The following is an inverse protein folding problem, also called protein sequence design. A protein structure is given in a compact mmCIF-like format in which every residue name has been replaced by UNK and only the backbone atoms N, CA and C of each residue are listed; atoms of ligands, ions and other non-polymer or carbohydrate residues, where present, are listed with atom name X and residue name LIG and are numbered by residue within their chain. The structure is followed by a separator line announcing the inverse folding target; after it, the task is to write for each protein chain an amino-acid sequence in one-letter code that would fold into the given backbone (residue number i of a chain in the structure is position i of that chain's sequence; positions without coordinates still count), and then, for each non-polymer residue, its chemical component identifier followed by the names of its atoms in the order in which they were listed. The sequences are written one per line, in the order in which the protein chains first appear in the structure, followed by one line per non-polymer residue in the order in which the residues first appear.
data_IF_256019250367
#
_entry.id   IF_256019250367
#
_cell.length_a   1.000
_cell.length_b   1.000
_cell.length_c   1.000
_cell.angle_alpha   90.00
_cell.angle_beta   90.00
_cell.angle_gamma   90.00
#
_symmetry.space_group_name_H-M   'P 1'
#
loop_
_entity.id
_entity.type
_entity.pdbx_description
1 polymer ?
#
# COMPACT_ATOMS: atom_id res chain seq x y z
N UNK A 1 -28.92 0.99 -1.41
CA UNK A 1 -29.05 2.89 -1.35
C UNK A 1 -28.19 2.75 -2.50
N UNK A 2 -28.51 3.95 -3.19
CA UNK A 2 -27.90 4.55 -4.56
C UNK A 2 -27.02 5.30 -3.91
N UNK A 3 -25.95 5.78 -4.62
CA UNK A 3 -24.16 6.58 -3.99
C UNK A 3 -25.00 7.93 -3.77
N UNK A 4 -26.06 8.39 -4.58
CA UNK A 4 -26.82 9.65 -4.77
C UNK A 4 -27.79 9.91 -3.21
N UNK A 5 -28.72 8.87 -2.92
CA UNK A 5 -29.36 9.31 -1.40
C UNK A 5 -28.77 9.03 -0.40
N UNK A 6 -27.47 8.08 -0.50
CA UNK A 6 -26.30 8.47 0.64
C UNK A 6 -26.00 9.63 1.03
N UNK A 7 -25.50 10.57 -0.25
CA UNK A 7 -24.78 12.05 -0.51
C UNK A 7 -25.67 12.79 0.06
N UNK A 8 -27.00 12.85 -0.16
CA UNK A 8 -28.20 13.78 -0.02
C UNK A 8 -28.31 13.19 1.50
N UNK A 9 -28.43 12.34 1.92
CA UNK A 9 -28.23 12.16 3.38
C UNK A 9 -27.59 12.43 4.44
N UNK A 10 -26.01 12.83 3.91
CA UNK A 10 -25.15 13.24 4.38
C UNK A 10 -25.02 14.97 4.62
N UNK A 11 -25.63 15.66 3.24
CA UNK A 11 -25.74 16.77 3.17
C UNK A 11 -26.71 17.46 4.29
N UNK A 12 -28.11 17.01 4.48
CA UNK A 12 -29.01 17.13 5.43
C UNK A 12 -28.61 16.99 6.66
N UNK A 13 -27.58 16.00 7.13
CA UNK A 13 -26.99 15.67 8.50
C UNK A 13 -26.02 17.02 8.95
N UNK A 14 -25.24 17.55 7.82
CA UNK A 14 -24.06 18.16 7.68
C UNK A 14 -24.58 19.49 8.15
N UNK A 15 -25.52 20.09 7.38
CA UNK A 15 -26.88 21.57 7.14
C UNK A 15 -27.15 21.19 8.68
N UNK A 16 -27.63 20.33 9.14
CA UNK A 16 -27.98 20.32 10.51
C UNK A 16 -27.12 20.48 11.77
N UNK A 17 -25.61 20.63 11.55
CA UNK A 17 -24.70 20.56 12.19
C UNK A 17 -24.26 21.95 11.98
N UNK A 18 -24.40 22.90 11.28
CA UNK A 18 -24.56 24.13 10.97
C UNK A 18 -22.90 23.94 10.18
N UNK A 19 -22.70 23.28 9.36
CA UNK A 19 -21.79 23.33 8.19
C UNK A 19 -22.52 23.99 6.68
N UNK A 20 -21.19 24.82 6.25
CA UNK A 20 -20.78 25.09 5.38
C UNK A 20 -21.48 24.21 3.64
N UNK A 21 -22.60 24.59 3.32
CA UNK A 21 -23.33 24.12 2.49
C UNK A 21 -22.14 23.52 1.44
N UNK A 22 -20.95 24.13 0.68
CA UNK A 22 -19.95 24.60 -0.25
C UNK A 22 -19.42 23.10 0.14
N UNK A 23 -18.90 22.62 1.55
CA UNK A 23 -17.81 21.90 2.08
C UNK A 23 -18.17 20.55 1.98
N UNK A 24 -19.37 20.35 2.15
CA UNK A 24 -20.48 18.68 2.07
C UNK A 24 -20.04 18.34 0.94
N UNK A 25 -20.32 18.91 -0.19
CA UNK A 25 -20.08 19.03 -1.37
C UNK A 25 -19.03 18.62 -1.73
N UNK A 26 -17.74 19.03 -1.52
CA UNK A 26 -16.62 19.14 -1.93
C UNK A 26 -16.00 17.62 -1.26
N UNK A 27 -16.12 17.64 0.13
CA UNK A 27 -16.32 16.20 0.80
C UNK A 27 -16.38 15.38 0.37
N UNK A 28 -18.56 15.19 -0.11
CA UNK A 28 -18.63 14.07 -0.82
C UNK A 28 -18.08 14.05 -2.43
N UNK A 29 -17.65 14.91 -3.13
CA UNK A 29 -17.32 14.73 -4.45
C UNK A 29 -15.65 14.20 -4.13
N UNK A 30 -14.90 14.70 -3.51
CA UNK A 30 -13.53 13.54 -2.87
C UNK A 30 -14.17 12.04 -3.01
N UNK A 31 -15.22 12.25 -1.68
CA UNK A 31 -15.50 10.64 -1.07
C UNK A 31 -15.77 9.37 -2.68
N UNK A 32 -16.63 10.55 -3.59
CA UNK A 32 -16.81 9.59 -4.86
C UNK A 32 -15.34 9.22 -5.53
N UNK A 33 -14.76 10.03 -6.26
CA UNK A 33 -13.57 10.41 -6.50
C UNK A 33 -12.78 9.68 -6.32
N UNK A 34 -12.14 9.66 -4.77
CA UNK A 34 -11.14 8.77 -4.12
C UNK A 34 -11.52 7.33 -4.00
N UNK A 35 -12.84 7.14 -3.79
CA UNK A 35 -13.45 5.86 -3.78
C UNK A 35 -13.16 4.55 -5.01
N UNK A 36 -13.32 5.43 -6.05
CA UNK A 36 -12.80 5.00 -7.15
C UNK A 36 -11.35 4.69 -7.51
N UNK A 37 -10.31 6.19 -7.29
CA UNK A 37 -8.89 5.54 -7.26
C UNK A 37 -8.65 4.56 -5.89
N UNK A 38 -9.36 4.30 -4.94
CA UNK A 38 -9.06 3.52 -4.01
C UNK A 38 -9.58 1.82 -4.32
N UNK A 39 -10.08 1.61 -4.89
CA UNK A 39 -10.54 0.54 -5.92
C UNK A 39 -9.96 0.05 -6.98
N UNK A 40 -9.20 1.37 -7.32
CA UNK A 40 -8.30 0.95 -9.11
C UNK A 40 -7.18 0.28 -8.18
N UNK A 41 -6.77 1.02 -7.10
CA UNK A 41 -5.25 0.56 -6.13
C UNK A 41 -5.25 -0.57 -5.58
N UNK A 42 -6.60 -1.06 -4.75
CA UNK A 42 -6.82 -2.30 -3.93
C UNK A 42 -6.90 -3.74 -5.66
N UNK A 43 -7.44 -3.08 -6.35
CA UNK A 43 -7.54 -4.23 -7.26
C UNK A 43 -5.78 -4.05 -8.07
N UNK A 44 -5.27 -3.37 -8.10
CA UNK A 44 -3.56 -3.53 -8.62
C UNK A 44 -2.85 -4.02 -7.16
N UNK A 45 -3.26 -4.15 -5.82
CA UNK A 45 -2.07 -4.21 -5.26
C UNK A 45 -2.37 -5.92 -5.30
N UNK A 46 -4.02 -6.43 -5.18
CA UNK A 46 -4.48 -7.60 -5.24
C UNK A 46 -3.75 -8.30 -5.87
N UNK A 47 -3.98 -7.92 -7.73
CA UNK A 47 -2.81 -8.91 -9.00
C UNK A 47 -1.48 -8.29 -8.10
N UNK A 48 -0.81 -7.67 -8.00
CA UNK A 48 0.43 -7.96 -7.54
C UNK A 48 1.07 -8.88 -6.31
N UNK A 49 -0.22 -9.30 -5.63
CA UNK A 49 -0.29 -10.12 -4.58
C UNK A 49 -0.14 -11.49 -5.18
N UNK A 50 -0.81 -11.93 -6.40
CA UNK A 50 -1.48 -13.03 -6.94
C UNK A 50 -0.53 -13.10 -8.28
N UNK A 51 0.33 -12.14 -8.42
CA UNK A 51 1.24 -12.32 -9.59
C UNK A 51 2.85 -12.72 -8.71
N UNK A 52 2.54 -11.92 -7.63
CA UNK A 52 3.73 -12.67 -6.85
C UNK A 52 4.13 -13.86 -6.13
N UNK A 53 3.16 -14.43 -5.62
CA UNK A 53 2.40 -15.66 -5.54
C UNK A 53 2.99 -16.78 -6.80
N UNK A 54 2.13 -16.80 -8.12
CA UNK A 54 2.51 -17.38 -8.70
C UNK A 54 4.24 -17.38 -9.24
N UNK A 55 4.80 -16.44 -9.59
CA UNK A 55 6.06 -16.64 -9.66
C UNK A 55 6.69 -16.98 -8.46
N UNK A 56 6.62 -17.10 -7.52
CA UNK A 56 6.88 -17.98 -6.23
C UNK A 56 6.75 -18.85 -6.64
N UNK A 57 5.44 -20.03 -6.86
CA UNK A 57 4.85 -21.28 -6.73
C UNK A 57 6.33 -21.46 -8.50
N UNK A 58 6.10 -20.92 -9.44
CA UNK A 58 6.83 -21.21 -10.46
C UNK A 58 8.54 -21.44 -10.09
N UNK A 59 8.73 -20.53 -9.28
CA UNK A 59 10.52 -20.27 -8.91
C UNK A 59 10.95 -21.81 -8.56
N UNK A 60 10.01 -21.81 -7.65
CA UNK A 60 9.89 -22.98 -6.97
C UNK A 60 9.99 -24.25 -7.65
N UNK A 61 9.18 -24.50 -8.81
CA UNK A 61 9.23 -25.64 -9.43
C UNK A 61 10.14 -26.05 -10.39
N UNK A 62 10.89 -24.53 -11.06
CA UNK A 62 11.46 -24.77 -11.95
C UNK A 62 12.71 -24.73 -11.04
N UNK A 63 13.30 -24.44 -9.86
CA UNK A 63 14.06 -24.45 -8.96
C UNK A 63 14.21 -26.32 -8.24
N UNK A 64 13.58 -26.69 -8.54
CA UNK A 64 13.01 -28.60 -7.91
C UNK A 64 13.16 -28.25 -6.45
N UNK A 65 12.96 -27.34 -5.85
CA UNK A 65 12.63 -27.45 -4.05
C UNK A 65 14.08 -26.70 -3.41
N UNK A 66 15.16 -26.34 -4.53
CA UNK A 66 15.90 -25.55 -3.72
C UNK A 66 15.52 -25.17 -2.48
N UNK A 67 16.67 -25.06 -1.54
CA UNK A 67 16.34 -24.88 -0.05
C UNK A 67 16.49 -22.99 -0.07
N UNK A 68 17.47 -22.34 -0.88
CA UNK A 68 17.53 -20.78 -0.55
C UNK A 68 16.55 -20.57 -1.67
N UNK A 69 15.71 -20.98 -3.06
CA UNK A 69 15.09 -20.75 -3.66
C UNK A 69 13.51 -20.51 -2.57
N UNK A 70 13.30 -21.56 -2.08
CA UNK A 70 12.19 -22.02 -0.68
C UNK A 70 12.06 -21.11 -0.05
N UNK A 71 13.13 -20.97 0.94
CA UNK A 71 13.37 -19.64 1.78
C UNK A 71 12.74 -18.20 1.47
N UNK A 72 13.32 -18.04 0.54
CA UNK A 72 12.92 -16.41 -0.14
C UNK A 72 11.41 -16.47 -0.46
N UNK A 73 11.25 -17.39 -1.35
CA UNK A 73 9.68 -17.36 -1.82
C UNK A 73 8.43 -17.68 -0.55
N UNK A 74 8.91 -18.19 0.67
CA UNK A 74 8.30 -18.54 1.68
C UNK A 74 8.10 -16.88 2.53
N UNK A 75 9.24 -16.46 2.41
CA UNK A 75 9.35 -14.70 2.86
C UNK A 75 8.41 -13.96 2.13
N UNK A 76 8.26 -13.96 0.77
CA UNK A 76 7.34 -13.44 -0.02
C UNK A 76 6.19 -13.44 0.18
N UNK A 77 6.11 -14.77 0.34
CA UNK A 77 4.56 -15.05 0.70
C UNK A 77 4.17 -15.00 1.93
N UNK A 78 4.50 -15.03 3.04
CA UNK A 78 4.04 -14.30 4.19
C UNK A 78 4.01 -12.75 4.12
N UNK A 79 4.38 -12.57 3.09
CA UNK A 79 4.70 -10.96 3.59
C UNK A 79 3.37 -10.64 2.36
N UNK A 80 2.97 -10.96 1.66
CA UNK A 80 1.62 -11.05 0.66
C UNK A 80 0.65 -11.30 1.49
N UNK A 81 0.79 -12.54 2.03
CA UNK A 81 -0.74 -13.06 3.32
C UNK A 81 -0.56 -11.74 4.17
N UNK A 82 0.12 -11.30 4.82
CA UNK A 82 0.33 -10.25 6.06
C UNK A 82 -0.56 -8.68 5.19
N UNK A 83 0.34 -8.88 3.55
CA UNK A 83 -0.22 -7.46 2.88
C UNK A 83 -1.99 -7.58 2.58
N UNK A 84 -2.69 -9.29 2.14
CA UNK A 84 -3.23 -8.76 2.43
C UNK A 84 -4.50 -9.14 3.37
N UNK A 85 -3.82 -9.63 4.21
CA UNK A 85 -5.09 -9.53 5.48
C UNK A 85 -5.19 -7.91 5.85
N UNK A 86 -3.86 -7.11 5.86
CA UNK A 86 -4.18 -5.22 5.78
C UNK A 86 -5.48 -4.97 4.66
N UNK A 87 -5.20 -5.36 3.57
CA UNK A 87 -5.95 -4.74 2.45
C UNK A 87 -7.73 -5.20 3.20
N UNK A 88 -8.08 -6.67 3.44
CA UNK A 88 -9.32 -7.07 3.72
C UNK A 88 -9.91 -6.41 5.23
N UNK A 89 -8.92 -6.57 6.40
CA UNK A 89 -9.18 -5.60 7.44
C UNK A 89 -9.54 -4.67 7.32
N UNK A 90 -8.75 -3.84 6.63
CA UNK A 90 -9.06 -2.38 6.58
C UNK A 90 -10.53 -1.96 5.88
N UNK A 91 -10.82 -2.76 4.88
CA UNK A 91 -12.06 -3.05 3.93
C UNK A 91 -13.66 -3.10 5.06
N UNK A 92 -12.92 -3.97 5.86
CA UNK A 92 -14.42 -4.50 7.04
C UNK A 92 -15.19 -3.31 7.61
N UNK A 93 -14.05 -2.46 8.21
CA UNK A 93 -14.64 -1.43 8.36
C UNK A 93 -15.00 -0.21 7.71
N UNK A 94 -14.99 -0.06 6.22
CA UNK A 94 -15.34 0.37 5.10
C UNK A 94 -16.67 0.46 4.54
N UNK A 95 -17.36 -0.57 4.72
CA UNK A 95 -18.58 -1.24 4.74
C UNK A 95 -19.33 -1.43 5.33
N UNK A 96 -19.19 -1.25 6.44
CA UNK A 96 -19.62 -1.48 7.39
C UNK A 96 -20.89 -0.11 8.53
N UNK A 97 -19.92 0.86 7.92
CA UNK A 97 -20.15 2.46 8.04
C UNK A 97 -20.64 2.83 7.10
N UNK A 98 -21.10 2.74 6.25
CA UNK A 98 -22.00 3.02 4.77
C UNK A 98 -22.92 3.46 5.38
N UNK A 99 -23.81 4.63 5.86
CA UNK A 99 -24.81 4.97 6.40
C UNK A 99 -25.04 5.24 8.24
N UNK A 100 -23.91 5.20 8.94
CA UNK A 100 -23.89 5.91 9.93
C UNK A 100 -23.03 7.13 10.00
N UNK A 101 -23.57 7.95 9.63
CA UNK A 101 -23.60 9.41 9.57
C UNK A 101 -21.89 10.21 9.22
N UNK A 102 -21.88 11.63 9.42
CA UNK A 102 -20.66 11.83 9.40
C UNK A 102 -19.71 11.90 10.16
N UNK A 103 -20.23 12.07 11.38
CA UNK A 103 -19.14 12.08 12.27
C UNK A 103 -18.66 10.55 12.71
N UNK A 104 -18.92 9.12 12.12
CA UNK A 104 -18.22 8.29 12.07
C UNK A 104 -17.55 7.80 10.84
N UNK A 105 -18.08 8.43 9.44
CA UNK A 105 -17.25 8.98 8.45
C UNK A 105 -15.62 9.23 8.29
N UNK A 106 -15.82 10.50 9.39
CA UNK A 106 -14.63 11.30 9.63
C UNK A 106 -13.66 10.30 10.41
N UNK A 107 -14.26 9.82 11.71
CA UNK A 107 -13.65 8.87 12.35
C UNK A 107 -13.12 7.96 11.50
N UNK A 108 -13.26 7.15 10.87
CA UNK A 108 -12.65 6.11 9.53
C UNK A 108 -12.07 6.32 8.84
N UNK A 109 -12.23 7.65 8.39
CA UNK A 109 -11.55 8.77 7.38
C UNK A 109 -10.04 8.65 8.11
N UNK A 110 -9.94 9.20 9.26
CA UNK A 110 -8.87 9.85 10.12
C UNK A 110 -7.94 8.05 10.72
N UNK A 111 -8.86 6.61 11.21
CA UNK A 111 -8.65 6.04 11.68
C UNK A 111 -7.76 4.98 10.64
N UNK A 112 -8.43 4.87 8.84
CA UNK A 112 -7.70 5.06 7.66
C UNK A 112 -6.46 5.54 7.57
N UNK A 113 -6.07 6.59 7.52
CA UNK A 113 -4.98 7.75 7.34
C UNK A 113 -3.78 7.30 8.09
N UNK A 114 -4.68 7.20 9.17
CA UNK A 114 -3.29 6.68 10.52
C UNK A 114 -2.54 5.31 10.26
N UNK A 115 -3.81 4.19 10.23
CA UNK A 115 -3.22 2.99 9.59
C UNK A 115 -2.29 3.34 8.52
N UNK A 116 -2.78 3.67 7.56
CA UNK A 116 -2.11 3.65 6.06
C UNK A 116 -0.60 4.14 6.33
N UNK A 117 -0.46 5.07 7.17
CA UNK A 117 0.85 5.99 7.86
C UNK A 117 1.90 4.69 8.51
N UNK A 118 1.40 4.03 9.61
CA UNK A 118 1.57 3.47 10.24
C UNK A 118 1.90 2.13 9.25
N UNK A 119 0.99 1.49 8.43
CA UNK A 119 1.88 0.76 7.36
C UNK A 119 3.07 0.93 6.09
N UNK A 120 2.94 2.06 6.14
CA UNK A 120 3.91 2.96 4.92
C UNK A 120 4.88 2.63 5.73
N UNK A 121 5.41 2.53 6.96
CA UNK A 121 6.15 3.06 8.06
C UNK A 121 6.97 1.56 8.17
N UNK A 122 6.18 0.55 8.25
CA UNK A 122 6.11 -1.03 8.34
C UNK A 122 7.00 -1.67 6.93
N UNK A 123 6.37 -1.48 5.72
CA UNK A 123 6.90 -1.48 4.71
C UNK A 123 8.10 -1.10 4.45
N UNK A 124 8.30 0.08 4.60
CA UNK A 124 9.44 1.06 4.07
C UNK A 124 10.41 0.47 4.98
N UNK A 125 10.17 -0.19 6.73
CA UNK A 125 10.95 -0.95 7.08
C UNK A 125 11.51 -2.35 7.10
N UNK A 126 10.50 -2.80 6.32
CA UNK A 126 10.63 -4.46 6.08
C UNK A 126 11.47 -4.32 4.55
N UNK A 127 11.68 -3.25 3.44
CA UNK A 127 12.35 -3.22 2.97
C UNK A 127 13.37 -2.68 3.16
N UNK A 128 13.79 -2.50 3.71
CA UNK A 128 15.06 -1.79 4.16
C UNK A 128 15.87 -3.23 4.97
N UNK A 129 15.18 -3.70 5.47
CA UNK A 129 15.76 -5.00 6.52
C UNK A 129 16.08 -6.30 5.15
N UNK A 130 15.19 -6.45 4.08
CA UNK A 130 15.09 -7.00 3.22
C UNK A 130 16.26 -6.71 2.39
N UNK A 131 16.46 -5.41 1.82
CA UNK A 131 17.95 -4.77 1.36
C UNK A 131 18.68 -5.02 2.49
N UNK A 132 18.86 -4.83 3.73
CA UNK A 132 20.25 -5.33 4.69
C UNK A 132 20.45 -6.79 4.33
N UNK A 133 20.00 -7.51 4.03
CA UNK A 133 20.14 -9.04 3.97
C UNK A 133 20.46 -9.55 2.49
N UNK A 134 19.96 -8.94 1.19
CA UNK A 134 19.83 -9.08 0.14
C UNK A 134 21.06 -8.50 -0.85
N UNK A 135 21.59 -7.46 -0.12
CA UNK A 135 22.89 -6.67 -0.60
C UNK A 135 24.10 -7.52 -0.26
N UNK A 136 24.20 -7.84 1.03
CA UNK A 136 25.39 -8.97 1.74
C UNK A 136 25.52 -10.28 0.58
N UNK A 137 24.23 -10.86 0.79
CA UNK A 137 24.00 -11.89 -0.41
C UNK A 137 24.11 -11.79 -1.53
N UNK A 138 24.11 -11.17 -2.41
CA UNK A 138 24.00 -10.71 -3.53
C UNK A 138 25.95 -10.71 -3.90
N UNK A 139 26.44 -9.44 -2.94
CA UNK A 139 27.97 -9.47 -3.05
C UNK A 139 28.45 -10.58 -2.97
N UNK A 140 28.26 -11.50 -2.16
CA UNK A 140 28.42 -13.04 -2.09
C UNK A 140 28.40 -13.82 -2.61
N UNK A 141 27.00 -13.80 -3.70
CA UNK A 141 26.41 -14.79 -5.03
C UNK A 141 27.35 -14.34 -6.03
N UNK A 142 27.86 -12.87 -6.54
CA UNK A 142 28.37 -12.15 -6.81
C UNK A 142 30.24 -13.27 -7.07
N UNK A 143 30.51 -12.92 -6.03
CA UNK A 143 32.14 -13.38 -5.90
C UNK A 143 31.88 -14.73 -5.45
N UNK A 144 31.18 -15.44 -5.36
CA UNK A 144 31.18 -17.54 -5.68
C UNK A 144 30.79 -17.65 -6.88
N UNK A 145 30.84 -16.82 -7.92
CA UNK A 145 30.88 -17.40 -9.24
C UNK A 145 31.68 -16.14 -10.01
N UNK A 146 32.53 -15.60 -9.15
CA UNK A 146 33.24 -14.44 -10.00
C UNK A 146 33.78 -14.98 -11.26
N UNK A 147 34.26 -16.22 -11.43
CA UNK A 147 34.75 -16.64 -13.07
C UNK A 147 33.66 -16.93 -14.06
N UNK A 148 32.13 -16.77 -14.00
CA UNK A 148 30.93 -17.20 -14.72
C UNK A 148 30.91 -15.40 -15.10
N UNK A 149 30.90 -14.91 -14.05
CA UNK A 149 30.28 -13.46 -14.27
C UNK A 149 31.33 -12.77 -15.27
N UNK A 150 32.91 -13.01 -14.98
CA UNK A 150 33.77 -12.78 -15.92
C UNK A 150 33.73 -12.79 -17.24
N UNK A 151 33.39 -14.52 -17.46
CA UNK A 151 33.05 -14.96 -19.09
C UNK A 151 31.71 -14.46 -19.79
N UNK A 152 30.82 -14.46 -18.70
CA UNK A 152 29.43 -13.73 -18.86
C UNK A 152 28.79 -12.44 -18.41
N UNK A 153 29.66 -11.51 -18.49
CA UNK A 153 29.37 -10.30 -17.88
C UNK A 153 27.70 -9.97 -17.56
N UNK A 154 27.28 -10.08 -18.63
CA UNK A 154 25.58 -9.70 -19.18
C UNK A 154 24.79 -10.31 -17.69
N UNK A 155 25.58 -11.60 -17.45
CA UNK A 155 24.11 -12.11 -16.37
C UNK A 155 24.10 -11.79 -15.37
N UNK A 156 25.46 -11.06 -14.82
CA UNK A 156 25.29 -9.49 -13.52
C UNK A 156 25.16 -8.91 -13.81
N UNK A 157 24.98 -7.99 -14.91
CA UNK A 157 24.19 -7.21 -15.14
C UNK A 157 22.28 -6.99 -14.84
N UNK A 158 21.89 -8.27 -15.95
CA UNK A 158 20.45 -8.12 -15.92
C UNK A 158 20.13 -8.84 -14.44
N UNK A 159 20.78 -9.82 -14.28
CA UNK A 159 20.71 -10.75 -12.45
C UNK A 159 20.66 -9.82 -11.72
N UNK A 160 21.75 -8.68 -11.00
CA UNK A 160 21.69 -7.94 -10.26
C UNK A 160 21.65 -6.85 -10.46
N UNK A 161 21.84 -6.17 -11.64
CA UNK A 161 21.25 -4.71 -12.07
C UNK A 161 19.82 -4.76 -12.18
N UNK A 162 18.77 -5.54 -12.49
CA UNK A 162 17.79 -5.56 -12.57
C UNK A 162 17.17 -5.44 -11.29
N UNK A 163 17.76 -6.40 -10.15
CA UNK A 163 17.21 -6.64 -9.07
C UNK A 163 17.33 -5.28 -8.31
N UNK A 164 18.83 -4.47 -8.28
CA UNK A 164 19.08 -3.15 -7.68
C UNK A 164 18.09 -2.25 -8.22
N UNK A 165 17.21 -2.19 -9.53
CA UNK A 165 16.67 -1.16 -10.25
C UNK A 165 15.32 -1.46 -9.50
N UNK A 166 14.79 -2.58 -9.12
CA UNK A 166 13.25 -2.89 -8.50
C UNK A 166 13.65 -2.69 -7.28
N UNK A 167 14.50 -2.77 -6.61
CA UNK A 167 14.56 -2.59 -4.97
C UNK A 167 14.63 -1.15 -4.43
N UNK A 168 15.32 -0.31 -5.73
CA UNK A 168 15.87 1.26 -5.61
C UNK A 168 14.67 1.87 -6.39
N UNK A 169 13.87 1.34 -7.20
CA UNK A 169 12.50 1.71 -7.40
C UNK A 169 11.77 1.63 -6.38
N UNK A 170 11.03 0.62 -6.00
CA UNK A 170 10.16 0.19 -5.17
C UNK A 170 10.89 1.17 -3.83
N UNK A 171 12.06 1.29 -3.26
CA UNK A 171 11.85 2.05 -1.85
C UNK A 171 11.93 3.71 -2.78
N UNK A 172 11.84 3.91 -3.49
CA UNK A 172 11.94 5.39 -4.03
C UNK A 172 10.14 5.80 -4.25
N UNK A 173 9.66 4.88 -4.88
CA UNK A 173 8.13 4.77 -4.57
C UNK A 173 7.63 4.70 -3.51
N UNK A 174 7.66 3.35 -2.46
CA UNK A 174 7.32 4.18 -1.32
C UNK A 174 7.54 5.15 -0.35
N UNK A 175 8.93 5.60 -0.05
CA UNK A 175 8.62 6.73 0.05
C UNK A 175 8.15 8.24 -0.51
N UNK A 176 7.90 8.39 -1.68
CA UNK A 176 6.90 8.95 -2.47
C UNK A 176 5.24 8.93 -1.68
N UNK A 177 4.76 7.32 -1.64
CA UNK A 177 3.55 7.35 -1.48
C UNK A 177 3.78 7.42 0.21
N UNK A 178 4.66 7.59 0.88
CA UNK A 178 4.18 7.63 2.32
C UNK A 178 4.42 9.40 2.77
N UNK A 179 5.55 9.56 1.75
CA UNK A 179 4.99 11.51 1.84
C UNK A 179 3.52 12.14 1.63
N UNK A 180 3.18 11.35 0.54
CA UNK A 180 1.63 12.20 0.23
C UNK A 180 0.95 11.34 1.01
N UNK A 181 0.59 10.34 1.48
CA UNK A 181 -0.10 10.15 2.75
C UNK A 181 -0.47 10.62 4.34
N UNK A 182 1.42 10.89 4.25
CA UNK A 182 1.39 11.86 5.29
C UNK A 182 1.20 13.63 5.45
N UNK A 183 1.30 14.16 3.68
CA UNK A 183 0.89 15.33 3.45
C UNK A 183 -0.75 14.95 3.68
N UNK A 184 -1.27 14.42 3.13
CA UNK A 184 -2.67 14.36 2.70
C UNK A 184 -3.48 14.51 4.44
N UNK A 185 -2.97 13.15 5.25
CA UNK A 185 -3.35 12.93 6.67
C UNK A 185 -3.40 14.66 7.21
N UNK A 186 -2.15 15.63 7.44
CA UNK A 186 -1.87 17.05 7.16
C UNK A 186 -3.12 17.93 7.24
N UNK A 187 -3.32 17.29 5.83
CA UNK A 187 -4.15 18.52 5.45
C UNK A 187 -5.85 18.04 5.64
N UNK A 188 -5.96 17.00 5.77
CA UNK A 188 -7.01 16.72 6.44
C UNK A 188 -7.46 17.09 7.71
N UNK A 189 -6.12 16.83 8.35
CA UNK A 189 -6.36 17.08 10.20
C UNK A 189 -6.46 18.49 10.22
N UNK A 190 -6.04 19.45 9.57
CA UNK A 190 -5.75 21.02 9.49
C UNK A 190 -7.30 21.43 9.39
N UNK A 191 -8.28 20.71 8.19
CA UNK A 191 -9.44 21.03 7.74
C UNK A 191 -10.14 20.76 8.81
N UNK A 192 -10.02 19.63 9.83
CA UNK A 192 -11.15 19.20 10.43
C UNK A 192 -10.80 20.18 12.16
N UNK A 193 -9.44 20.63 12.27
CA UNK A 193 -9.25 21.83 12.95
C UNK A 193 -9.88 23.22 13.23
N UNK A 194 -9.54 23.42 12.07
CA UNK A 194 -10.47 24.53 11.36
C UNK A 194 -11.52 24.67 11.27
N UNK A 195 -12.67 23.70 11.79
CA UNK A 195 -13.86 23.60 12.27
C UNK A 195 -14.29 23.02 13.60
N UNK A 196 -13.70 23.00 14.26
CA UNK A 196 -14.12 22.61 15.74
C UNK A 196 -13.33 24.01 16.88
N UNK A 197 -13.04 24.89 15.86
CA UNK A 197 -13.24 26.10 16.62
C UNK A 197 -14.43 27.23 16.18
N UNK A 198 -15.49 26.70 16.84
CA UNK A 198 -17.04 27.49 16.71
C UNK A 198 -17.40 27.30 17.94
#
# INVERSE_FOLDING_TARGET
MSGDQELEAWRAEWQSLGGREGLAQELAGRVGRDGQRIRRGVALEIAGGAFATALSVWLVVRARGELVVSVVCAGILLFVGVWVTRIVTLRQGTFDTMGSGLDAFVALTRRRAEDDVRWGRFAMRAMQVLAALLVPWGVWAFVARYALYRAEPWRAVVGFGTAAVILGVSLVWQRHKLRKVEAERERFEALVADTTIV
#
